data_IF_652259069033
#
_entry.id   IF_652259069033
#
_cell.length_a   1.000
_cell.length_b   1.000
_cell.length_c   1.000
_cell.angle_alpha   90.00
_cell.angle_beta   90.00
_cell.angle_gamma   90.00
#
_symmetry.space_group_name_H-M   'P 1'
#
loop_
_entity.id
_entity.type
_entity.pdbx_description
1 polymer ?
#
# COMPACT_ATOMS: atom_id res chain seq x y z
N UNK A 1 6.28 2.89 2.89
CA UNK A 1 5.75 2.05 3.49
C UNK A 1 5.90 1.86 4.68
N UNK A 2 4.74 1.44 5.97
CA UNK A 2 4.49 1.24 7.09
C UNK A 2 3.76 0.73 7.74
N UNK A 3 3.67 0.42 8.94
CA UNK A 3 2.36 -0.32 9.86
C UNK A 3 1.60 0.38 10.49
N UNK A 4 0.72 0.38 10.77
CA UNK A 4 -0.10 1.32 11.55
C UNK A 4 -1.41 0.38 12.67
N UNK A 5 -1.73 0.50 13.43
CA UNK A 5 -2.49 -0.29 14.91
C UNK A 5 -4.23 0.63 14.47
N UNK A 6 -4.90 -0.01 14.20
CA UNK A 6 -6.37 0.31 14.05
C UNK A 6 -7.44 -1.00 14.80
N UNK A 7 -8.34 -0.58 16.10
CA UNK A 7 -9.27 -1.51 16.33
C UNK A 7 -8.61 -2.70 17.07
N UNK A 8 -7.36 -2.72 17.57
CA UNK A 8 -6.30 -3.97 17.47
C UNK A 8 -6.61 -4.87 16.64
N UNK A 9 -6.36 -3.98 15.11
CA UNK A 9 -5.53 -4.74 13.59
C UNK A 9 -4.24 -4.28 13.37
N UNK A 10 -3.46 -4.55 12.94
CA UNK A 10 -2.39 -4.15 12.16
C UNK A 10 -2.62 -3.94 11.12
N UNK A 11 -2.32 -2.82 10.10
CA UNK A 11 -2.30 -2.87 8.76
C UNK A 11 -0.74 -2.38 7.67
N UNK A 12 -0.34 -3.02 7.48
CA UNK A 12 0.28 -2.95 5.88
C UNK A 12 0.00 -1.77 5.39
N UNK A 13 0.62 -0.34 5.42
CA UNK A 13 0.32 0.53 3.99
C UNK A 13 1.23 0.57 3.26
N UNK A 14 0.74 0.56 2.32
CA UNK A 14 1.88 1.35 0.92
C UNK A 14 1.68 2.54 -0.03
N UNK A 15 2.27 3.63 0.05
CA UNK A 15 1.84 4.53 -0.59
C UNK A 15 2.73 5.16 -1.64
N UNK A 16 2.29 4.93 -2.67
CA UNK A 16 2.71 5.10 -4.36
C UNK A 16 3.22 7.17 -4.08
N UNK A 17 4.47 7.31 -4.19
CA UNK A 17 5.27 8.61 -3.70
C UNK A 17 4.95 9.75 -4.71
N UNK A 18 4.08 9.34 -6.51
CA UNK A 18 4.29 10.40 -7.03
C UNK A 18 2.65 10.67 -7.09
N UNK A 19 1.54 9.37 -7.01
CA UNK A 19 0.09 9.80 -7.23
C UNK A 19 -0.47 9.77 -5.62
N UNK A 20 0.36 9.59 -4.57
CA UNK A 20 -0.33 9.87 -3.22
C UNK A 20 -0.75 8.34 -3.39
N UNK A 21 -1.49 7.36 -4.13
CA UNK A 21 -2.07 6.32 -4.04
C UNK A 21 -2.05 5.12 -2.86
N UNK A 22 -2.95 5.23 -2.27
CA UNK A 22 -3.03 4.31 -0.58
C UNK A 22 -3.56 2.60 -1.14
N UNK A 23 -1.99 2.14 -0.79
CA UNK A 23 -2.37 0.37 -0.49
C UNK A 23 -2.39 0.21 1.08
N UNK A 24 -3.83 -0.47 1.06
CA UNK A 24 -3.27 -1.41 2.48
C UNK A 24 -3.98 -2.70 2.85
N UNK A 25 -3.16 -3.46 3.45
CA UNK A 25 -3.18 -4.69 3.72
C UNK A 25 -3.35 -4.84 5.47
N UNK A 26 -4.25 -5.84 5.72
CA UNK A 26 -4.70 -6.03 6.90
C UNK A 26 -3.35 -7.15 7.67
N UNK A 27 -2.92 -7.09 8.63
CA UNK A 27 -1.66 -8.09 9.26
C UNK A 27 -2.36 -9.06 10.21
N UNK A 28 -2.97 -10.28 9.41
CA UNK A 28 -2.82 -11.15 10.84
C UNK A 28 -1.94 -12.14 11.85
N UNK A 29 -0.69 -11.61 11.21
CA UNK A 29 -0.01 -11.95 12.39
C UNK A 29 1.38 -10.88 11.40
N UNK A 30 2.25 -10.16 12.85
CA UNK A 30 3.44 -9.35 12.06
C UNK A 30 4.57 -10.10 11.54
N UNK A 31 4.59 -11.23 11.09
CA UNK A 31 4.91 -12.24 10.33
C UNK A 31 5.70 -11.53 8.89
N UNK A 32 7.14 -11.18 8.77
CA UNK A 32 7.90 -10.95 7.70
C UNK A 32 6.74 -11.70 6.59
N UNK A 33 6.69 -13.02 6.53
CA UNK A 33 6.30 -14.05 5.48
C UNK A 33 4.73 -13.07 5.08
N UNK A 34 3.89 -13.10 5.95
CA UNK A 34 2.30 -11.99 5.84
C UNK A 34 3.01 -11.07 4.66
N UNK A 35 3.82 -9.79 5.38
CA UNK A 35 4.05 -8.65 4.53
C UNK A 35 4.60 -8.79 3.39
N UNK A 36 5.41 -9.94 3.37
CA UNK A 36 6.37 -9.95 1.86
C UNK A 36 5.06 -10.64 0.82
N UNK A 37 3.85 -11.45 1.44
CA UNK A 37 2.87 -11.97 0.38
C UNK A 37 1.88 -10.69 0.16
N UNK A 38 1.95 -9.63 1.05
CA UNK A 38 1.03 -8.54 0.59
C UNK A 38 1.97 -7.40 -0.06
N UNK A 39 3.30 -7.74 -0.25
CA UNK A 39 4.02 -6.63 -1.27
C UNK A 39 3.95 -7.41 -3.04
N UNK A 40 4.28 -8.83 -2.65
CA UNK A 40 3.88 -9.55 -4.30
C UNK A 40 2.69 -9.55 -4.45
N UNK A 41 1.41 -9.25 -3.79
CA UNK A 41 0.07 -9.16 -4.13
C UNK A 41 -0.47 -7.50 -4.73
N UNK A 42 0.31 -6.54 -4.23
CA UNK A 42 0.43 -5.21 -4.91
C UNK A 42 1.42 -5.21 -5.88
N UNK A 43 2.46 -5.21 -5.64
CA UNK A 43 3.12 -5.83 -7.24
C UNK A 43 2.84 -5.91 -8.48
N UNK A 44 2.11 -7.08 -7.84
CA UNK A 44 1.12 -7.87 -9.30
C UNK A 44 0.49 -6.98 -9.55
N UNK A 45 -0.51 -6.56 -9.09
CA UNK A 45 -1.43 -5.50 -9.38
C UNK A 45 -0.72 -4.00 -9.95
N UNK A 46 0.04 -3.37 -9.55
CA UNK A 46 0.41 -2.27 -9.57
C UNK A 46 1.67 -2.06 -10.97
N UNK A 47 2.58 -3.43 -10.88
CA UNK A 47 3.81 -2.98 -11.17
C UNK A 47 4.47 -3.22 -9.98
N UNK A 48 6.49 -3.38 -10.36
CA UNK A 48 7.22 -3.80 -9.90
C UNK A 48 7.49 -2.13 -9.74
N UNK A 49 7.98 -1.48 -7.85
CA UNK A 49 8.75 -0.15 -8.16
C UNK A 49 9.71 -0.40 -8.17
N UNK A 50 10.67 0.99 -8.79
CA UNK A 50 12.11 1.53 -9.02
C UNK A 50 12.50 1.38 -7.48
N UNK A 51 12.09 1.91 -6.45
CA UNK A 51 12.25 1.38 -5.09
C UNK A 51 11.42 1.55 -4.34
N UNK A 52 11.48 0.80 -2.91
CA UNK A 52 10.30 0.83 -2.02
C UNK A 52 11.15 1.43 -0.92
N UNK A 53 10.74 2.32 0.48
CA UNK A 53 11.29 2.55 1.56
C UNK A 53 10.43 2.47 2.69
N UNK A 54 11.03 1.98 3.38
CA UNK A 54 10.25 1.20 4.99
C UNK A 54 11.22 1.56 5.73
N UNK A 55 10.24 1.80 6.83
CA UNK A 55 11.02 1.76 8.15
C UNK A 55 12.03 0.59 8.76
N UNK A 56 12.19 0.57 10.07
CA UNK A 56 13.31 -0.34 10.37
C UNK A 56 12.86 -1.65 11.40
N UNK A 57 10.99 -1.58 10.99
CA UNK A 57 10.60 -2.74 11.56
C UNK A 57 11.03 -4.06 11.65
N UNK A 58 10.93 -4.56 12.93
CA UNK A 58 11.10 -5.84 12.53
C UNK A 58 10.95 -7.09 11.09
N UNK A 59 9.12 -6.60 10.99
CA UNK A 59 8.71 -7.31 9.98
C UNK A 59 9.50 -7.01 8.52
N UNK A 60 10.03 -6.03 8.34
CA UNK A 60 11.08 -5.77 7.48
C UNK A 60 12.58 -5.79 7.66
N UNK A 61 12.71 -6.66 8.17
CA UNK A 61 14.28 -7.28 8.46
C UNK A 61 14.83 -7.87 7.87
N UNK A 62 16.03 -7.28 7.28
CA UNK A 62 17.08 -6.80 6.40
C UNK A 62 17.18 -8.37 5.27
N UNK A 63 17.17 -9.26 5.92
CA UNK A 63 17.94 -10.70 5.05
C UNK A 63 16.10 -11.19 4.03
N UNK A 64 15.41 -10.77 4.76
CA UNK A 64 13.68 -11.39 3.88
C UNK A 64 13.40 -10.40 2.90
N UNK A 65 13.55 -9.60 3.01
CA UNK A 65 13.34 -7.72 2.23
C UNK A 65 14.34 -7.50 1.26
N UNK A 66 15.92 -7.78 1.78
CA UNK A 66 16.92 -7.30 0.43
C UNK A 66 16.98 -8.99 -0.35
N UNK A 67 16.18 -10.29 0.12
CA UNK A 67 16.01 -11.00 -1.14
C UNK A 67 14.64 -11.29 -2.54
N UNK A 68 13.33 -10.67 -1.60
CA UNK A 68 12.66 -9.88 -2.31
C UNK A 68 12.60 -8.76 -3.60
N UNK A 69 13.60 -7.70 -2.70
CA UNK A 69 14.24 -6.64 -3.51
C UNK A 69 15.17 -7.32 -4.78
N UNK A 70 16.24 -8.11 -4.35
CA UNK A 70 16.69 -8.81 -5.80
C UNK A 70 16.05 -9.62 -6.45
N UNK A 71 15.34 -10.45 -6.01
CA UNK A 71 14.03 -11.28 -6.80
C UNK A 71 13.60 -10.51 -7.29
N UNK A 72 13.10 -8.99 -7.48
CA UNK A 72 12.01 -8.07 -8.22
C UNK A 72 12.45 -7.54 -9.12
N UNK A 73 14.25 -7.14 -8.65
CA UNK A 73 14.40 -6.24 -9.33
C UNK A 73 14.50 -4.34 -8.87
N UNK A 74 13.93 -3.89 -7.73
CA UNK A 74 14.14 -3.08 -7.10
C UNK A 74 14.73 -2.61 -5.95
N UNK A 75 15.27 -1.61 -5.82
CA UNK A 75 15.96 -0.81 -4.42
C UNK A 75 15.49 -1.24 -2.96
N UNK A 76 15.45 -1.17 -2.20
CA UNK A 76 15.11 -1.20 -0.86
C UNK A 76 15.97 -0.41 0.03
N UNK A 77 15.17 0.83 0.29
CA UNK A 77 15.89 1.54 1.41
C UNK A 77 14.96 1.95 2.84
N UNK A 78 15.67 1.60 3.88
CA UNK A 78 15.06 1.46 4.46
C UNK A 78 15.45 3.11 5.54
N UNK A 79 14.52 3.48 6.24
CA UNK A 79 14.54 5.15 6.49
C UNK A 79 15.65 4.98 7.70
N UNK A 80 16.58 5.12 7.86
CA UNK A 80 16.99 6.39 8.88
C UNK A 80 16.29 7.54 9.11
N UNK A 81 16.02 7.79 10.39
CA UNK A 81 15.01 9.03 10.97
C UNK A 81 15.07 10.24 10.55
N UNK A 82 15.99 10.30 9.02
CA UNK A 82 16.45 11.38 8.30
C UNK A 82 15.04 12.09 6.58
N UNK A 83 14.08 11.40 6.95
CA UNK A 83 13.20 11.63 6.15
C UNK A 83 12.03 12.48 6.76
N UNK A 84 11.85 13.59 7.11
CA UNK A 84 11.04 13.85 7.52
C UNK A 84 9.74 14.20 6.82
N UNK A 85 10.20 14.11 5.46
CA UNK A 85 8.98 14.51 4.61
C UNK A 85 8.07 13.01 4.58
N UNK A 86 8.67 11.58 4.16
CA UNK A 86 8.21 10.53 3.77
C UNK A 86 7.46 10.51 5.55
N UNK A 87 8.20 10.78 6.43
CA UNK A 87 7.25 10.33 8.04
C UNK A 87 5.89 11.33 7.63
N UNK A 88 5.90 12.63 7.94
CA UNK A 88 4.76 13.46 7.51
C UNK A 88 3.63 12.64 6.41
N UNK A 89 4.25 12.06 5.42
CA UNK A 89 2.68 11.67 4.47
C UNK A 89 2.66 10.44 4.75
N UNK A 90 3.52 9.83 5.40
CA UNK A 90 2.73 8.03 5.96
C UNK A 90 1.77 9.08 6.88
N UNK A 91 2.54 9.70 8.25
CA UNK A 91 1.14 10.57 9.27
C UNK A 91 -0.29 10.68 8.11
N UNK A 92 -0.11 11.56 7.49
CA UNK A 92 -1.76 11.98 6.82
C UNK A 92 -2.02 10.89 6.08
N UNK A 93 -1.57 9.62 5.19
CA UNK A 93 -2.34 8.61 4.78
C UNK A 93 -2.49 7.65 6.18
N UNK A 94 -1.89 7.17 7.02
CA UNK A 94 -2.51 6.35 8.30
C UNK A 94 -3.96 7.20 8.77
N UNK A 95 -4.27 8.86 8.65
CA UNK A 95 -4.89 9.25 9.19
C UNK A 95 -6.08 9.13 7.94
N UNK A 96 -5.81 9.43 6.90
CA UNK A 96 -6.79 9.26 6.08
C UNK A 96 -7.31 8.14 5.93
N UNK A 97 -6.47 7.06 6.19
CA UNK A 97 -7.28 5.68 6.13
C UNK A 97 -7.85 5.00 7.13
N UNK A 98 -7.69 5.93 8.18
CA UNK A 98 -8.39 5.71 10.06
C UNK A 98 -9.58 6.17 9.33
N UNK A 99 -9.87 7.32 9.03
CA UNK A 99 -10.89 7.82 9.09
C UNK A 99 -12.26 7.38 8.03
N UNK A 100 -12.00 6.97 6.82
CA UNK A 100 -12.32 5.91 6.05
C UNK A 100 -13.08 4.71 6.79
N UNK A 101 -11.91 3.98 7.32
CA UNK A 101 -11.96 2.53 8.42
C UNK A 101 -13.18 2.85 9.18
N UNK A 102 -13.34 4.01 9.87
CA UNK A 102 -14.65 4.69 10.68
C UNK A 102 -15.38 4.75 10.33
N UNK A 103 -15.58 5.49 8.74
CA UNK A 103 -17.04 5.53 7.87
C UNK A 103 -17.45 4.69 7.48
N UNK A 104 -16.47 3.16 7.17
CA UNK A 104 -16.85 2.52 5.82
C UNK A 104 -16.94 0.98 6.80
N UNK A 105 -15.96 0.70 7.81
CA UNK A 105 -16.02 0.25 8.82
C UNK A 105 -15.13 -1.49 7.89
N UNK A 106 -15.50 -1.60 6.55
CA UNK A 106 -14.67 -2.42 6.05
C UNK A 106 -13.28 -2.05 5.06
N UNK A 107 -12.48 -2.54 4.99
CA UNK A 107 -11.04 -2.13 4.61
C UNK A 107 -10.73 -1.71 2.52
N UNK A 108 -11.78 -2.87 2.04
CA UNK A 108 -11.73 -2.44 0.83
C UNK A 108 -13.08 -1.41 0.43
N UNK A 109 -13.63 -1.65 0.82
CA UNK A 109 -14.76 -0.44 0.83
C UNK A 109 -14.04 1.13 0.93
N UNK A 110 -13.40 0.72 1.66
CA UNK A 110 -12.18 2.26 2.59
C UNK A 110 -11.40 2.75 1.27
N UNK A 111 -10.89 1.73 0.64
CA UNK A 111 -9.80 1.79 -0.20
C UNK A 111 -10.83 1.99 -1.67
N UNK A 112 -11.37 2.00 -1.92
CA UNK A 112 -12.55 1.92 -3.15
C UNK A 112 -13.11 3.50 -3.30
N UNK A 113 -13.92 3.99 -1.65
CA UNK A 113 -14.12 5.42 -1.48
C UNK A 113 -12.58 6.10 -1.46
N UNK A 114 -11.58 5.82 -1.21
CA UNK A 114 -10.55 6.57 -1.72
C UNK A 114 -10.35 6.67 -2.56
N UNK A 115 -9.90 5.72 -3.66
CA UNK A 115 -9.69 5.75 -5.53
C UNK A 115 -10.91 6.38 -6.07
N UNK A 116 -12.25 6.27 -5.66
CA UNK A 116 -13.24 6.91 -6.23
C UNK A 116 -13.25 8.56 -6.15
N UNK A 117 -13.46 8.90 -5.10
CA UNK A 117 -12.84 10.39 -4.36
C UNK A 117 -12.05 11.18 -4.14
N UNK A 118 -10.62 10.33 -4.23
CA UNK A 118 -9.25 11.19 -4.37
C UNK A 118 -9.07 12.14 -5.33
N UNK A 119 -8.64 13.19 -5.11
CA UNK A 119 -8.18 14.43 -6.09
C UNK A 119 -6.85 14.10 -7.08
N UNK A 120 -6.27 12.91 -6.55
CA UNK A 120 -5.36 12.24 -7.49
C UNK A 120 -5.48 11.15 -8.32
N UNK A 121 -6.93 10.90 -8.53
CA UNK A 121 -7.85 9.49 -9.09
C UNK A 121 -7.74 10.11 -10.52
N UNK A 122 -6.93 10.12 -11.36
CA UNK A 122 -6.75 10.44 -13.09
C UNK A 122 -7.26 9.35 -13.62
N UNK A 123 -7.34 7.65 -12.73
CA UNK A 123 -6.58 6.29 -13.36
C UNK A 123 -6.85 5.21 -12.47
N UNK A 124 -8.62 4.98 -12.55
CA UNK A 124 -8.79 3.94 -12.09
C UNK A 124 -10.23 3.39 -12.69
N UNK A 125 -10.44 3.46 -13.87
CA UNK A 125 -11.61 3.02 -14.22
C UNK A 125 -11.27 0.96 -14.84
N UNK A 126 -11.73 0.70 -13.87
CA UNK A 126 -11.84 -0.86 -13.88
C UNK A 126 -13.04 -1.15 -15.02
N UNK A 127 -13.05 -0.96 -16.77
CA UNK A 127 -13.81 -1.61 -17.69
C UNK A 127 -14.25 -3.21 -17.08
N UNK A 128 -15.11 -3.77 -16.75
CA UNK A 128 -15.00 -5.57 -16.93
C UNK A 128 -15.66 -5.91 -18.26
N UNK A 129 -14.36 -6.67 -18.59
CA UNK A 129 -14.93 -7.10 -19.97
C UNK A 129 -16.40 -7.16 -20.58
N UNK A 130 -17.30 -6.90 -19.92
CA UNK A 130 -18.96 -7.37 -20.38
C UNK A 130 -19.13 -5.90 -20.76
N UNK A 131 -18.61 -4.35 -20.43
CA UNK A 131 -18.53 -3.25 -21.07
C UNK A 131 -17.78 -2.85 -21.92
N UNK A 132 -16.58 -3.68 -21.89
CA UNK A 132 -16.01 -3.24 -23.81
C UNK A 132 -16.85 -4.24 -24.79
N UNK A 133 -17.77 -5.64 -24.17
CA UNK A 133 -18.26 -6.10 -25.46
C UNK A 133 -19.54 -5.21 -25.67
N UNK A 134 -20.07 -4.57 -24.67
CA UNK A 134 -21.69 -3.84 -25.18
C UNK A 134 -21.63 -2.49 -25.96
N UNK A 135 -20.40 -2.05 -25.94
CA UNK A 135 -19.76 -1.19 -26.75
C UNK A 135 -19.91 -1.10 -28.13
N UNK A 136 -19.57 -1.97 -28.77
CA UNK A 136 -19.18 -2.83 -30.00
C UNK A 136 -20.89 -3.40 -30.51
N UNK A 137 -21.84 -2.02 -31.02
CA UNK A 137 -23.27 -1.64 -31.30
C UNK A 137 -23.50 -0.49 -31.85
#
# INVERSE_FOLDING_TARGET
MDSFDYKGSIYLLIIDYYSRYIEIAKLSKTAVGEVMNHCKSIFARHGIPEMVASDNGPQFAAGSFEKLAQGYNFDHVTSRPYYPQSNGEAERAVKTTKDLLKKEGDSYLSLLTYTVFSPNADHVRIYFPRDVIMAGK
#
